data_IF_742383821640
#
_entry.id   IF_742383821640
#
_cell.length_a   1.000
_cell.length_b   1.000
_cell.length_c   1.000
_cell.angle_alpha   90.00
_cell.angle_beta   90.00
_cell.angle_gamma   90.00
#
_symmetry.space_group_name_H-M   'P 1'
#
loop_
_entity.id
_entity.type
_entity.pdbx_description
1 polymer ?
#
# COMPACT_ATOMS: atom_id res chain seq x y z
N UNK A 1 13.53 8.51 -20.20
CA UNK A 1 13.11 9.82 -19.97
C UNK A 1 14.48 10.88 -19.37
N UNK A 2 14.04 12.04 -18.92
CA UNK A 2 14.98 13.17 -19.34
C UNK A 2 16.02 12.59 -17.95
N UNK A 3 15.43 12.30 -16.35
CA UNK A 3 16.39 12.23 -15.33
C UNK A 3 17.29 11.29 -15.39
N UNK A 4 17.34 9.75 -16.10
CA UNK A 4 17.92 9.26 -16.26
C UNK A 4 19.33 9.16 -17.38
N UNK A 5 19.08 10.11 -17.94
CA UNK A 5 19.96 10.94 -19.18
C UNK A 5 21.42 11.83 -18.10
N UNK A 6 20.89 12.38 -17.17
CA UNK A 6 21.38 13.27 -16.42
C UNK A 6 21.98 12.61 -15.07
N UNK A 7 21.65 11.49 -14.45
CA UNK A 7 22.35 11.15 -13.88
C UNK A 7 23.67 10.29 -14.06
N UNK A 8 24.29 10.86 -13.13
CA UNK A 8 25.81 9.74 -12.96
C UNK A 8 26.25 8.64 -12.51
N UNK A 9 24.72 8.33 -11.78
CA UNK A 9 24.89 6.92 -10.97
C UNK A 9 23.15 6.66 -10.83
N UNK A 10 23.31 4.93 -11.09
CA UNK A 10 21.59 4.48 -11.59
C UNK A 10 22.18 3.25 -10.09
N UNK A 11 20.91 3.08 -9.32
CA UNK A 11 20.76 2.06 -8.84
C UNK A 11 19.62 1.30 -8.88
N UNK A 12 19.69 0.31 -9.52
CA UNK A 12 19.09 -0.40 -10.48
C UNK A 12 18.44 -2.12 -8.83
N UNK A 13 17.31 -1.81 -8.72
CA UNK A 13 16.69 -2.65 -7.49
C UNK A 13 16.73 -3.97 -8.32
N UNK A 14 16.92 -4.63 -9.85
CA UNK A 14 16.92 -6.12 -10.14
C UNK A 14 17.96 -5.87 -11.22
N UNK A 15 17.94 -7.58 -11.28
CA UNK A 15 19.28 -8.13 -12.79
C UNK A 15 18.91 -6.92 -13.81
N UNK A 16 17.12 -7.53 -14.08
CA UNK A 16 16.25 -6.88 -15.18
C UNK A 16 16.07 -5.31 -15.32
N UNK A 17 15.83 -4.84 -13.94
CA UNK A 17 16.16 -3.36 -14.49
C UNK A 17 17.56 -2.83 -14.58
N UNK A 18 18.67 -3.28 -14.66
CA UNK A 18 19.99 -3.44 -15.07
C UNK A 18 19.93 -3.16 -16.86
N UNK A 19 19.65 -4.43 -17.14
CA UNK A 19 19.60 -5.07 -18.24
C UNK A 19 18.44 -3.84 -19.36
N UNK A 20 17.48 -2.96 -18.75
CA UNK A 20 16.80 -2.47 -19.29
C UNK A 20 18.00 -1.23 -19.28
N UNK A 21 18.41 -0.23 -18.59
CA UNK A 21 19.20 1.01 -18.14
C UNK A 21 20.56 0.34 -19.70
N UNK A 22 21.32 -0.56 -19.50
CA UNK A 22 21.92 -1.34 -20.72
C UNK A 22 21.50 -1.08 -22.02
N UNK A 23 20.08 -1.34 -22.45
CA UNK A 23 19.48 -0.89 -23.59
C UNK A 23 19.32 0.31 -24.01
N UNK A 24 19.69 1.36 -22.84
CA UNK A 24 19.20 2.71 -22.73
C UNK A 24 20.56 3.46 -23.29
N UNK A 25 21.46 3.00 -23.04
CA UNK A 25 22.90 3.04 -23.26
C UNK A 25 23.09 3.63 -22.37
N UNK A 26 23.13 3.41 -21.04
CA UNK A 26 23.63 3.89 -19.46
C UNK A 26 25.12 2.76 -19.55
N UNK A 27 26.18 3.48 -18.67
CA UNK A 27 27.75 2.73 -18.88
C UNK A 27 27.22 1.85 -17.59
N UNK A 28 27.38 0.42 -18.09
CA UNK A 28 28.00 -0.73 -17.06
C UNK A 28 28.13 0.14 -16.10
N UNK A 29 29.67 1.07 -15.93
CA UNK A 29 30.45 1.28 -14.70
C UNK A 29 29.07 2.15 -13.82
N UNK A 30 28.48 2.60 -14.57
CA UNK A 30 27.55 3.53 -13.92
C UNK A 30 26.20 2.71 -13.37
N UNK A 31 26.02 1.37 -13.26
CA UNK A 31 24.95 0.83 -12.72
C UNK A 31 25.06 0.20 -11.69
N UNK A 32 24.54 -0.01 -10.79
CA UNK A 32 24.84 -0.64 -8.93
C UNK A 32 23.60 -1.50 -8.79
N UNK A 33 23.41 -2.83 -8.79
CA UNK A 33 21.92 -3.69 -8.26
C UNK A 33 22.38 -4.17 -7.12
N UNK A 34 21.29 -2.82 -6.17
CA UNK A 34 20.74 -2.77 -4.69
C UNK A 34 20.22 -3.57 -4.22
N UNK A 35 19.32 -4.05 -4.93
CA UNK A 35 17.71 -4.71 -4.72
C UNK A 35 16.70 -3.45 -4.36
N UNK A 36 15.31 -3.39 -4.36
CA UNK A 36 14.69 -2.64 -3.81
C UNK A 36 14.56 -1.87 -2.00
N UNK A 37 15.44 -0.60 -2.17
CA UNK A 37 15.34 0.35 -0.91
C UNK A 37 14.04 0.40 -0.20
N UNK A 38 13.02 0.35 -0.89
CA UNK A 38 11.49 0.73 -0.46
C UNK A 38 11.32 -0.59 1.29
N UNK A 39 11.76 -1.95 0.45
CA UNK A 39 11.63 -3.14 1.77
C UNK A 39 13.18 -2.63 2.81
N UNK A 40 13.66 -2.40 2.41
CA UNK A 40 14.93 -2.13 3.70
C UNK A 40 14.08 -0.82 4.58
N UNK A 41 13.48 0.12 3.82
CA UNK A 41 12.90 1.26 4.42
C UNK A 41 11.91 1.05 5.42
N UNK A 42 11.28 -0.22 5.37
CA UNK A 42 9.69 -0.53 6.18
C UNK A 42 9.94 -1.61 6.80
N UNK A 43 11.27 -2.11 6.53
CA UNK A 43 12.09 -2.76 7.65
C UNK A 43 12.45 -1.97 9.05
N UNK A 44 12.49 -1.18 8.27
CA UNK A 44 13.42 -0.09 9.43
C UNK A 44 12.50 0.56 10.15
N UNK A 45 11.11 1.07 9.43
CA UNK A 45 10.01 1.64 10.71
C UNK A 45 9.69 0.54 10.98
N UNK A 46 8.90 -0.56 11.15
CA UNK A 46 8.81 -1.75 11.54
C UNK A 46 9.63 -2.03 12.62
N UNK A 47 10.64 -2.39 12.55
CA UNK A 47 11.81 -2.04 13.73
C UNK A 47 11.90 -1.38 14.61
N UNK A 48 11.70 0.09 14.21
CA UNK A 48 11.37 1.34 14.60
C UNK A 48 10.23 1.10 15.93
N UNK A 49 9.26 1.04 15.33
CA UNK A 49 7.86 0.58 16.30
C UNK A 49 7.73 -0.45 17.11
N UNK A 50 8.04 -1.18 17.26
CA UNK A 50 8.72 -2.93 17.77
C UNK A 50 9.73 -2.12 19.09
N UNK A 51 10.42 -1.01 18.72
CA UNK A 51 11.36 -1.06 19.71
C UNK A 51 10.82 0.36 20.47
N UNK A 52 9.93 1.33 20.04
CA UNK A 52 9.42 2.83 20.67
C UNK A 52 8.09 2.31 20.87
N UNK A 53 7.18 1.40 21.90
CA UNK A 53 6.33 0.91 22.71
C UNK A 53 5.00 2.60 22.86
N UNK A 54 5.59 3.78 22.87
CA UNK A 54 4.92 5.02 23.13
C UNK A 54 4.53 5.41 21.52
N UNK A 55 5.44 5.22 20.37
CA UNK A 55 5.01 5.38 19.33
C UNK A 55 4.00 4.31 18.72
N UNK A 56 4.30 3.14 19.15
CA UNK A 56 3.83 2.06 18.26
C UNK A 56 1.89 2.30 18.79
N UNK A 57 2.18 2.62 20.34
CA UNK A 57 0.52 2.92 20.88
C UNK A 57 -0.43 4.08 20.47
N UNK A 58 1.27 5.49 20.31
CA UNK A 58 0.26 6.40 19.18
C UNK A 58 -0.43 5.98 17.85
N UNK A 59 0.10 5.00 17.06
CA UNK A 59 -0.22 4.98 15.60
C UNK A 59 -1.10 3.91 15.88
N UNK A 60 -1.33 2.88 16.71
CA UNK A 60 -2.37 2.26 16.96
C UNK A 60 -3.70 2.58 17.80
N UNK A 61 -3.52 3.79 18.32
CA UNK A 61 -4.83 4.80 19.12
C UNK A 61 -5.30 5.24 17.52
N UNK A 62 -4.86 5.44 16.07
CA UNK A 62 -5.87 5.62 15.90
C UNK A 62 -6.70 5.27 14.75
N UNK A 63 -6.57 3.69 14.98
CA UNK A 63 -7.21 2.37 14.32
C UNK A 63 -8.04 1.90 15.30
N UNK A 64 -8.90 2.41 16.54
CA UNK A 64 -9.64 1.86 17.17
C UNK A 64 -11.01 1.25 16.69
N UNK A 65 -11.28 0.79 15.15
CA UNK A 65 -12.60 0.39 14.67
C UNK A 65 -11.77 -1.41 14.56
N UNK A 66 -10.43 -1.61 14.65
CA UNK A 66 -9.72 -2.43 14.17
C UNK A 66 -10.50 -3.87 15.59
N UNK A 67 -10.73 -4.61 14.71
CA UNK A 67 -11.15 -6.13 15.76
C UNK A 67 -9.83 -6.79 15.51
N UNK A 68 -9.22 -7.73 16.75
CA UNK A 68 -8.15 -8.47 17.00
C UNK A 68 -8.95 -9.81 16.57
N UNK A 69 -10.47 -10.23 16.87
CA UNK A 69 -10.46 -11.54 16.42
C UNK A 69 -10.87 -11.53 14.96
N UNK A 70 -10.84 -10.78 14.34
CA UNK A 70 -11.19 -10.84 12.65
C UNK A 70 -9.60 -10.66 12.24
N UNK A 71 -9.53 -11.54 10.86
CA UNK A 71 -7.92 -11.44 10.27
C UNK A 71 -8.30 -9.88 9.53
N UNK A 72 -7.38 -8.98 9.12
CA UNK A 72 -7.32 -8.07 8.74
C UNK A 72 -6.80 -8.31 7.38
N UNK A 73 -7.91 -7.64 6.01
CA UNK A 73 -7.34 -7.18 4.74
C UNK A 73 -6.99 -5.96 4.56
N UNK A 74 -5.64 -5.81 4.38
CA UNK A 74 -5.52 -4.33 3.91
C UNK A 74 -5.86 -3.97 2.28
N UNK A 75 -6.46 -3.02 1.98
CA UNK A 75 -6.65 -3.01 0.60
C UNK A 75 -5.82 -1.43 0.26
N UNK A 76 -5.35 -1.82 -1.07
CA UNK A 76 -4.06 -0.84 -2.03
C UNK A 76 -4.87 -0.69 -3.40
N UNK A 77 -6.00 0.25 -3.32
CA UNK A 77 -6.04 0.14 -4.74
C UNK A 77 -6.19 1.82 -5.42
N UNK A 78 -5.92 2.45 -6.09
CA UNK A 78 -6.14 3.92 -6.73
C UNK A 78 -5.53 3.97 -8.26
N UNK A 79 -5.63 3.13 -9.01
CA UNK A 79 -4.57 3.04 -10.24
C UNK A 79 -5.83 3.73 -11.13
N UNK A 80 -5.64 4.55 -12.01
CA UNK A 80 -6.38 5.02 -12.78
C UNK A 80 -6.74 4.51 -13.75
N UNK A 81 -6.58 3.24 -14.14
CA UNK A 81 -6.53 2.35 -15.14
C UNK A 81 -7.63 1.63 -14.81
N UNK A 82 -8.23 1.74 -13.57
CA UNK A 82 -9.29 0.84 -12.72
C UNK A 82 -10.69 1.48 -12.87
N UNK A 83 -10.67 3.10 -13.40
CA UNK A 83 -11.77 4.04 -13.27
C UNK A 83 -12.64 2.94 -14.06
N UNK A 84 -14.14 3.00 -14.01
CA UNK A 84 -15.60 2.40 -14.44
C UNK A 84 -15.60 1.03 -13.69
N UNK A 85 -15.91 -0.04 -14.94
CA UNK A 85 -16.32 -1.01 -14.65
C UNK A 85 -15.49 -1.89 -13.62
N UNK A 86 -14.38 -1.95 -13.60
CA UNK A 86 -12.90 -2.19 -13.04
C UNK A 86 -12.93 -1.89 -11.76
N UNK A 87 -13.33 -0.86 -11.47
CA UNK A 87 -13.71 -0.06 -9.68
C UNK A 87 -14.95 -0.89 -8.90
N UNK A 88 -15.74 -1.06 -10.10
CA UNK A 88 -17.22 -1.42 -9.33
C UNK A 88 -16.90 -2.99 -9.36
N UNK A 89 -16.23 -3.50 -9.74
CA UNK A 89 -15.94 -5.01 -9.89
C UNK A 89 -15.32 -5.48 -8.39
N UNK A 90 -13.94 -4.55 -8.57
CA UNK A 90 -13.39 -4.15 -6.83
C UNK A 90 -13.90 -4.48 -5.79
N UNK A 91 -15.14 -3.50 -5.46
CA UNK A 91 -16.41 -2.99 -4.97
C UNK A 91 -16.90 -4.19 -4.66
N UNK A 92 -17.39 -4.91 -5.35
CA UNK A 92 -18.26 -6.01 -5.36
C UNK A 92 -17.86 -7.14 -4.49
N UNK A 93 -16.28 -7.63 -5.52
CA UNK A 93 -15.53 -8.56 -5.00
C UNK A 93 -15.10 -8.06 -3.28
N UNK A 94 -14.93 -7.07 -2.78
CA UNK A 94 -14.68 -6.68 -1.28
C UNK A 94 -15.98 -7.12 -0.52
N UNK A 95 -17.36 -6.41 -1.14
CA UNK A 95 -18.35 -6.71 -0.37
C UNK A 95 -18.97 -8.35 -0.25
N UNK A 96 -18.38 -9.04 -1.63
CA UNK A 96 -18.63 -10.30 -1.07
C UNK A 96 -17.57 -11.22 -0.28
N UNK A 97 -16.10 -10.57 -0.03
CA UNK A 97 -15.24 -10.40 1.28
C UNK A 97 -15.70 -10.06 2.58
N UNK A 98 -16.36 -9.50 2.50
CA UNK A 98 -17.01 -9.13 3.83
C UNK A 98 -18.01 -9.73 4.65
N UNK A 99 -19.20 -10.20 3.25
CA UNK A 99 -19.97 -11.21 3.71
C UNK A 99 -19.52 -12.30 4.18
N UNK A 100 -18.41 -13.12 3.94
CA UNK A 100 -17.52 -14.30 4.66
C UNK A 100 -17.55 -14.02 6.33
N UNK A 101 -17.60 -12.82 6.68
CA UNK A 101 -17.98 -12.65 8.34
C UNK A 101 -16.46 -12.74 9.37
N UNK A 102 -15.41 -13.48 8.54
CA UNK A 102 -15.01 -13.72 9.56
C UNK A 102 -13.49 -12.88 8.69
N UNK A 103 -13.45 -11.88 8.36
CA UNK A 103 -12.48 -10.52 8.00
C UNK A 103 -12.84 -9.22 8.30
N UNK A 104 -12.16 -8.20 8.63
CA UNK A 104 -12.18 -6.85 8.60
C UNK A 104 -11.33 -6.29 7.15
N UNK A 105 -11.88 -5.83 6.55
CA UNK A 105 -11.26 -4.59 5.59
C UNK A 105 -11.32 -3.54 5.80
N UNK A 106 -9.70 -3.17 6.06
CA UNK A 106 -9.03 -1.61 5.98
C UNK A 106 -8.41 -1.21 4.58
N UNK A 107 -9.45 0.03 3.96
CA UNK A 107 -9.04 0.42 2.45
C UNK A 107 -8.62 2.07 3.21
N UNK A 108 -7.65 2.27 2.63
CA UNK A 108 -7.43 3.83 3.01
C UNK A 108 -7.51 4.28 1.57
N UNK A 109 -8.55 5.39 1.28
CA UNK A 109 -9.52 5.96 -0.13
C UNK A 109 -8.76 7.01 -0.56
N UNK A 110 -8.29 6.96 -1.87
CA UNK A 110 -7.47 8.15 -1.95
C UNK A 110 -8.98 9.10 -2.39
N UNK A 111 -8.07 10.79 -1.86
CA UNK A 111 -8.88 12.27 -1.92
C UNK A 111 -9.70 12.17 -2.98
N UNK A 112 -9.68 11.55 -4.04
CA UNK A 112 -10.41 11.93 -5.44
C UNK A 112 -11.91 11.28 -4.84
N UNK A 113 -12.72 12.65 -5.12
CA UNK A 113 -14.18 12.61 -4.95
C UNK A 113 -14.60 11.80 -5.68
N UNK A 114 -14.69 11.49 -7.13
CA UNK A 114 -15.16 10.02 -7.67
C UNK A 114 -15.14 8.91 -7.09
N UNK A 115 -13.79 8.65 -7.20
CA UNK A 115 -13.54 7.39 -6.14
C UNK A 115 -14.29 6.84 -4.58
N UNK A 116 -14.04 8.58 -3.80
CA UNK A 116 -15.15 8.01 -2.68
C UNK A 116 -16.64 8.08 -2.74
N UNK A 117 -17.18 8.87 -3.48
CA UNK A 117 -18.70 8.56 -3.96
C UNK A 117 -18.57 7.13 -3.89
N UNK A 118 -18.43 6.26 -5.63
CA UNK A 118 -18.54 4.85 -5.30
C UNK A 118 -18.22 3.79 -4.62
N UNK A 119 -16.96 4.31 -4.02
CA UNK A 119 -16.68 3.50 -2.44
C UNK A 119 -17.93 3.77 -1.62
N UNK A 120 -18.16 4.75 -0.90
CA UNK A 120 -19.10 4.79 0.04
C UNK A 120 -20.63 4.44 -0.46
N UNK A 121 -20.61 4.65 -1.91
CA UNK A 121 -22.22 4.01 -2.40
C UNK A 121 -21.76 2.33 -1.88
N UNK A 122 -20.65 1.65 -2.36
CA UNK A 122 -21.14 0.19 -2.15
C UNK A 122 -20.68 -0.54 -0.95
N UNK A 123 -19.94 0.43 -0.30
CA UNK A 123 -18.85 -0.57 1.15
C UNK A 123 -19.14 0.26 2.25
N UNK A 124 -20.03 1.79 1.95
CA UNK A 124 -20.30 2.53 3.47
C UNK A 124 -21.96 1.76 4.14
N UNK A 125 -21.47 1.19 5.32
CA UNK A 125 -21.87 0.97 6.44
C UNK A 125 -22.12 -0.83 6.40
N UNK A 126 -21.11 -1.18 6.03
CA UNK A 126 -21.00 -2.60 6.13
C UNK A 126 -20.14 -2.68 7.85
N UNK A 127 -20.05 -3.46 8.41
CA UNK A 127 -19.37 -2.99 10.10
C UNK A 127 -18.07 -3.95 9.74
N UNK A 128 -17.70 -4.14 9.30
CA UNK A 128 -16.41 -4.65 9.04
C UNK A 128 -15.56 -4.18 7.72
N UNK A 129 -15.72 -3.23 7.26
CA UNK A 129 -15.09 -2.44 6.18
C UNK A 129 -15.17 -1.02 6.72
N UNK A 130 -13.91 -0.55 6.99
CA UNK A 130 -13.05 0.39 7.13
C UNK A 130 -12.85 1.04 6.31
N UNK A 131 -13.53 1.83 5.78
CA UNK A 131 -12.99 3.40 4.72
C UNK A 131 -11.71 4.11 5.76
N UNK A 132 -10.80 4.43 4.91
CA UNK A 132 -10.33 5.44 5.90
C UNK A 132 -9.49 6.49 4.91
N UNK A 133 -9.34 7.75 5.71
CA UNK A 133 -8.11 9.15 4.85
C UNK A 133 -7.01 7.82 4.44
N UNK A 134 -6.11 8.34 3.48
CA UNK A 134 -4.77 8.16 3.47
C UNK A 134 -4.00 8.21 4.29
N UNK A 135 -3.15 7.56 4.41
CA UNK A 135 -2.02 7.45 6.21
C UNK A 135 -0.45 7.95 5.43
N UNK A 136 -0.21 8.63 6.59
CA UNK A 136 1.26 9.04 6.08
C UNK A 136 1.46 7.39 6.45
N UNK A 137 3.43 7.37 6.26
CA UNK A 137 4.41 6.14 6.19
C UNK A 137 4.45 5.48 6.84
N UNK A 138 4.40 5.92 8.08
CA UNK A 138 4.25 4.88 9.33
C UNK A 138 3.06 4.34 10.09
N UNK A 139 2.28 5.04 9.24
CA UNK A 139 0.88 4.50 10.22
C UNK A 139 0.49 3.56 9.12
N UNK A 140 0.73 3.09 7.52
CA UNK A 140 0.77 2.77 6.54
C UNK A 140 1.60 1.20 7.07
N UNK A 141 2.83 1.39 7.18
CA UNK A 141 3.15 0.66 7.19
C UNK A 141 3.23 -0.79 8.88
N UNK A 142 2.66 0.56 9.80
CA UNK A 142 2.13 -0.68 11.03
C UNK A 142 1.03 -1.66 10.21
N UNK A 143 -0.07 -0.94 9.49
CA UNK A 143 -1.12 -1.80 8.90
C UNK A 143 -1.05 -2.76 8.17
N UNK A 144 0.40 -2.46 7.34
CA UNK A 144 0.91 -3.41 6.55
C UNK A 144 1.52 -4.75 6.84
N UNK A 145 1.86 -4.27 8.11
CA UNK A 145 3.02 -5.33 9.34
C UNK A 145 1.78 -6.14 9.94
N UNK A 146 0.56 -5.80 10.27
CA UNK A 146 -0.42 -6.68 10.92
C UNK A 146 -1.36 -6.97 10.53
N UNK A 147 -1.06 -7.16 9.06
CA UNK A 147 -2.71 -7.77 8.27
C UNK A 147 -1.70 -8.69 7.63
N UNK A 148 -3.19 -9.49 7.63
CA UNK A 148 -3.18 -11.02 6.92
C UNK A 148 -3.03 -11.37 5.83
N UNK A 149 -3.72 -10.28 5.00
CA UNK A 149 -3.45 -10.09 3.55
C UNK A 149 -3.69 -8.66 3.19
N UNK A 150 -2.88 -8.43 1.89
CA UNK A 150 -2.93 -7.29 1.35
C UNK A 150 -3.65 -7.69 -0.31
N UNK A 151 -4.42 -6.51 -0.32
CA UNK A 151 -4.62 -6.46 -2.01
C UNK A 151 -4.72 -5.17 -2.79
#
# INVERSE_FOLDING_TARGET
MIVGRLADLHFAPTETARQSLLKENVADANIVVTGNTVIDALHQVVARLDHDPALDGQIESRFPFLDPDRRMILVTGHRRENFGEGFENICRALRDISELGNAQIVYPVHLNPNVRAVMNEQLAGLDNVALIEPLDYPHFARLLDICDLML
#
